data_IF_925166459906
#
_entry.id   IF_925166459906
#
_cell.length_a   1.000
_cell.length_b   1.000
_cell.length_c   1.000
_cell.angle_alpha   90.00
_cell.angle_beta   90.00
_cell.angle_gamma   90.00
#
_symmetry.space_group_name_H-M   'P 1'
#
loop_
_entity.id
_entity.type
_entity.pdbx_description
1 polymer ?
#
# COMPACT_ATOMS: atom_id res chain seq x y z
N UNK A 1 -16.29 -41.64 59.52
CA UNK A 1 -16.77 -40.67 60.68
C UNK A 1 -16.08 -41.16 61.97
N UNK A 2 -16.41 -40.50 62.93
CA UNK A 2 -15.84 -39.83 63.89
C UNK A 2 -16.66 -40.38 65.25
N UNK A 3 -16.46 -41.52 66.42
CA UNK A 3 -17.72 -41.78 67.39
C UNK A 3 -17.34 -41.12 68.46
N UNK A 4 -16.12 -39.84 68.38
CA UNK A 4 -15.88 -39.31 69.54
C UNK A 4 -16.26 -38.19 70.28
N UNK A 5 -17.71 -38.12 70.05
CA UNK A 5 -18.92 -37.04 70.19
C UNK A 5 -18.77 -35.88 71.08
N UNK A 6 -17.42 -34.71 71.49
CA UNK A 6 -17.28 -34.05 72.07
C UNK A 6 -16.45 -33.07 71.07
N UNK A 7 -17.14 -31.60 70.49
CA UNK A 7 -17.01 -30.50 69.42
C UNK A 7 -17.24 -31.55 68.04
N UNK A 8 -18.58 -31.00 67.48
CA UNK A 8 -18.85 -31.22 66.23
C UNK A 8 -18.52 -30.05 65.18
N UNK A 9 -17.98 -29.79 64.23
CA UNK A 9 -18.35 -28.73 63.51
C UNK A 9 -19.03 -29.30 62.12
N UNK A 10 -19.80 -28.90 61.21
CA UNK A 10 -20.43 -29.00 60.18
C UNK A 10 -19.63 -28.25 59.13
N UNK A 11 -19.27 -28.64 57.66
CA UNK A 11 -19.26 -28.10 56.65
C UNK A 11 -20.40 -27.62 55.51
N UNK A 12 -20.45 -26.82 55.28
CA UNK A 12 -21.00 -25.98 54.63
C UNK A 12 -21.31 -26.67 52.92
N UNK A 13 -20.22 -26.63 52.68
CA UNK A 13 -20.29 -26.92 51.24
C UNK A 13 -21.13 -28.74 51.11
N UNK A 14 -20.31 -29.78 52.09
CA UNK A 14 -20.78 -30.92 51.96
C UNK A 14 -21.52 -31.29 52.64
N UNK A 15 -22.07 -30.77 53.60
CA UNK A 15 -22.93 -30.86 54.69
C UNK A 15 -23.03 -31.95 55.63
N UNK A 16 -21.72 -32.34 55.82
CA UNK A 16 -20.96 -33.63 56.42
C UNK A 16 -21.01 -32.71 57.96
N UNK A 17 -20.61 -33.85 59.32
CA UNK A 17 -20.53 -33.67 60.36
C UNK A 17 -18.79 -33.81 60.86
N UNK A 18 -18.18 -33.33 61.07
CA UNK A 18 -16.61 -34.08 61.54
C UNK A 18 -16.52 -33.44 62.96
N UNK A 19 -15.73 -34.38 63.86
CA UNK A 19 -14.87 -33.36 64.85
C UNK A 19 -13.69 -32.54 64.57
N UNK A 20 -13.38 -31.52 65.60
CA UNK A 20 -12.37 -30.59 65.14
C UNK A 20 -11.25 -31.21 64.25
N UNK A 21 -10.76 -32.31 64.81
CA UNK A 21 -9.38 -32.71 64.30
C UNK A 21 -10.02 -32.97 62.79
N UNK A 22 -10.77 -34.03 62.07
CA UNK A 22 -11.23 -34.25 61.10
C UNK A 22 -11.46 -33.21 60.28
N UNK A 23 -12.27 -32.07 61.01
CA UNK A 23 -12.79 -30.74 60.43
C UNK A 23 -11.38 -30.19 59.75
N UNK A 24 -10.53 -30.25 60.41
CA UNK A 24 -9.15 -29.12 60.10
C UNK A 24 -8.76 -30.45 58.78
N UNK A 25 -8.20 -31.60 59.11
CA UNK A 25 -8.01 -32.56 58.17
C UNK A 25 -8.69 -32.26 56.45
N UNK A 26 -10.22 -32.24 56.64
CA UNK A 26 -11.06 -32.20 55.76
C UNK A 26 -10.96 -30.79 54.70
N UNK A 27 -10.75 -29.30 55.75
CA UNK A 27 -9.82 -28.30 55.06
C UNK A 27 -8.52 -28.52 54.29
N UNK A 28 -7.37 -29.03 54.89
CA UNK A 28 -6.52 -29.34 54.29
C UNK A 28 -6.47 -30.01 52.98
N UNK A 29 -7.46 -31.17 52.68
CA UNK A 29 -7.84 -31.89 51.30
C UNK A 29 -8.24 -30.64 50.37
N UNK A 30 -9.23 -29.94 50.95
CA UNK A 30 -9.83 -28.65 50.11
C UNK A 30 -9.02 -27.75 50.03
N UNK A 31 -8.30 -27.38 50.49
CA UNK A 31 -7.01 -26.76 50.31
C UNK A 31 -6.32 -27.17 48.89
N UNK A 32 -5.62 -28.26 49.42
CA UNK A 32 -4.95 -29.09 48.37
C UNK A 32 -5.31 -29.10 47.15
N UNK A 33 -6.42 -29.78 46.93
CA UNK A 33 -7.55 -29.83 45.81
C UNK A 33 -8.10 -28.19 44.84
N UNK A 34 -8.46 -27.58 45.42
CA UNK A 34 -8.25 -26.30 45.31
C UNK A 34 -6.71 -25.53 44.57
N UNK A 35 -5.64 -25.66 45.15
CA UNK A 35 -4.38 -25.81 44.54
C UNK A 35 -4.82 -26.40 43.35
N UNK A 36 -4.59 -28.32 43.47
CA UNK A 36 -4.53 -28.75 42.24
C UNK A 36 -5.51 -28.28 41.09
N UNK A 37 -6.48 -28.21 41.35
CA UNK A 37 -8.01 -28.12 40.31
C UNK A 37 -7.78 -26.96 39.64
N UNK A 38 -7.83 -25.92 40.91
CA UNK A 38 -8.10 -24.49 39.99
C UNK A 38 -6.96 -23.78 39.82
N UNK A 39 -6.48 -23.81 41.02
CA UNK A 39 -4.83 -22.52 40.95
C UNK A 39 -3.97 -22.92 39.60
N UNK A 40 -3.49 -24.62 39.47
CA UNK A 40 -2.60 -24.87 38.47
C UNK A 40 -3.49 -24.95 37.10
N UNK A 41 -4.77 -25.17 37.04
CA UNK A 41 -5.74 -24.46 35.44
C UNK A 41 -5.01 -23.43 35.30
N UNK A 42 -5.34 -22.27 35.83
CA UNK A 42 -5.30 -20.81 36.16
C UNK A 42 -3.59 -20.60 35.15
N UNK A 43 -2.92 -21.55 36.22
CA UNK A 43 -1.84 -21.00 35.72
C UNK A 43 -0.93 -21.46 34.38
N UNK A 44 -1.45 -23.07 34.49
CA UNK A 44 -1.30 -23.30 32.95
C UNK A 44 -2.01 -22.46 31.29
N UNK A 45 -3.34 -22.00 31.95
CA UNK A 45 -4.00 -21.23 31.02
C UNK A 45 -3.60 -19.40 30.50
N UNK A 46 -2.57 -19.11 31.50
CA UNK A 46 -2.11 -18.03 31.69
C UNK A 46 -0.94 -17.96 30.79
N UNK A 47 -0.01 -19.71 30.96
CA UNK A 47 1.00 -20.04 30.23
C UNK A 47 1.29 -19.97 29.22
N UNK A 48 0.05 -20.32 28.78
CA UNK A 48 -0.60 -21.23 26.91
C UNK A 48 -1.12 -19.59 26.82
N UNK A 49 -1.65 -18.46 27.21
CA UNK A 49 -2.15 -17.27 26.43
C UNK A 49 -0.53 -16.64 26.43
N UNK A 50 0.26 -16.52 26.88
CA UNK A 50 1.72 -15.52 27.07
C UNK A 50 2.50 -16.55 25.70
N UNK A 51 2.16 -18.08 25.90
CA UNK A 51 2.64 -18.59 24.88
C UNK A 51 2.48 -17.92 23.28
N UNK A 52 0.88 -18.25 23.28
CA UNK A 52 0.65 -17.74 22.01
C UNK A 52 0.84 -16.55 21.74
N UNK A 53 0.78 -15.54 22.46
CA UNK A 53 1.05 -14.15 22.10
C UNK A 53 2.71 -13.26 21.72
N UNK A 54 3.29 -14.68 21.05
CA UNK A 54 4.59 -14.70 21.05
C UNK A 54 4.17 -14.29 19.48
N UNK A 55 4.38 -13.31 18.84
CA UNK A 55 3.87 -13.31 17.49
C UNK A 55 4.90 -13.48 16.50
N UNK A 56 6.03 -14.01 16.59
CA UNK A 56 7.19 -13.39 15.62
C UNK A 56 7.50 -14.40 14.23
N UNK A 57 6.25 -15.03 13.82
CA UNK A 57 6.53 -15.59 12.52
C UNK A 57 5.79 -15.06 11.63
N UNK A 58 3.99 -15.20 12.14
CA UNK A 58 3.09 -15.05 11.25
C UNK A 58 3.08 -13.79 11.05
N UNK A 59 3.08 -12.80 12.56
CA UNK A 59 3.35 -11.31 11.96
C UNK A 59 4.50 -10.75 11.15
N UNK A 60 5.37 -12.01 11.24
CA UNK A 60 6.82 -11.50 10.76
C UNK A 60 6.82 -11.33 8.82
N UNK A 61 5.83 -12.62 8.64
CA UNK A 61 5.70 -12.58 6.89
C UNK A 61 4.50 -11.77 6.63
N UNK A 62 3.77 -11.45 7.20
CA UNK A 62 2.70 -10.52 6.73
C UNK A 62 2.85 -9.16 6.50
N UNK A 63 3.84 -8.60 7.72
CA UNK A 63 4.73 -7.33 7.80
C UNK A 63 5.43 -7.47 6.60
N UNK A 64 6.50 -8.30 6.02
CA UNK A 64 7.28 -8.38 5.00
C UNK A 64 6.15 -7.85 3.97
N UNK A 65 5.45 -9.11 3.87
CA UNK A 65 4.53 -9.14 2.66
C UNK A 65 3.71 -7.25 2.38
N UNK A 66 3.31 -6.89 3.45
CA UNK A 66 3.65 -5.15 3.17
C UNK A 66 4.83 -4.58 3.02
N UNK A 67 5.67 -4.52 3.36
CA UNK A 67 7.15 -4.06 3.39
C UNK A 67 7.32 -4.35 1.60
N UNK A 68 6.95 -5.77 1.20
CA UNK A 68 7.38 -5.35 -0.31
C UNK A 68 6.29 -4.77 -0.94
N UNK A 69 4.71 -4.36 -0.85
CA UNK A 69 4.22 -3.76 -1.72
C UNK A 69 4.69 -2.18 -1.14
N UNK A 70 4.98 -2.36 -0.14
CA UNK A 70 4.87 -0.42 0.26
C UNK A 70 6.06 -0.58 -1.19
N UNK A 71 7.05 -1.18 -0.93
CA UNK A 71 8.69 -0.63 -2.06
C UNK A 71 8.42 -0.90 -3.27
N UNK A 72 6.97 -1.56 -3.42
CA UNK A 72 6.76 -1.79 -4.77
C UNK A 72 5.79 -0.82 -5.62
N UNK A 73 5.47 -0.55 -4.99
CA UNK A 73 4.19 0.67 -4.95
C UNK A 73 4.69 1.83 -4.80
N UNK A 74 6.00 2.15 -4.31
CA UNK A 74 6.61 3.36 -3.96
C UNK A 74 7.39 3.72 -5.69
N UNK A 75 8.16 2.59 -6.45
CA UNK A 75 9.05 2.49 -7.32
C UNK A 75 7.75 2.55 -8.36
N UNK A 76 6.65 2.04 -8.39
CA UNK A 76 5.46 2.32 -9.58
C UNK A 76 5.24 3.81 -9.77
N UNK A 77 4.81 4.74 -8.24
CA UNK A 77 4.67 6.12 -8.45
C UNK A 77 5.78 6.85 -8.46
N UNK A 78 7.00 6.43 -8.41
CA UNK A 78 8.31 7.17 -8.86
C UNK A 78 8.27 6.96 -10.48
N UNK A 79 8.12 5.98 -10.94
CA UNK A 79 8.21 5.48 -12.21
C UNK A 79 6.95 6.65 -13.19
N UNK A 80 5.82 6.22 -12.60
CA UNK A 80 4.84 7.43 -13.30
C UNK A 80 5.22 9.01 -13.09
N UNK A 81 5.82 9.15 -12.08
CA UNK A 81 6.02 10.52 -11.89
C UNK A 81 7.28 11.11 -13.10
N UNK A 82 8.07 10.30 -13.09
CA UNK A 82 9.45 10.31 -13.87
C UNK A 82 9.09 10.56 -15.90
N UNK A 83 7.60 9.61 -16.00
CA UNK A 83 6.94 9.68 -17.02
C UNK A 83 6.69 11.17 -17.39
N UNK A 84 5.78 11.16 -16.50
CA UNK A 84 5.00 12.55 -16.58
C UNK A 84 6.10 13.92 -16.60
N UNK A 85 7.12 13.89 -15.72
CA UNK A 85 8.10 14.83 -16.30
C UNK A 85 8.67 14.86 -17.84
N UNK A 86 8.93 13.59 -17.89
CA UNK A 86 9.39 13.23 -19.42
C UNK A 86 8.77 14.12 -20.30
N UNK A 87 7.47 13.84 -20.22
CA UNK A 87 6.26 14.13 -21.56
C UNK A 87 5.78 16.56 -21.26
N UNK A 88 6.11 16.58 -19.78
CA UNK A 88 6.13 17.83 -20.01
C UNK A 88 7.80 18.41 -20.23
N UNK A 89 8.88 17.55 -20.40
CA UNK A 89 9.81 18.36 -21.42
C UNK A 89 9.69 18.38 -22.64
N UNK A 90 9.27 17.08 -23.24
CA UNK A 90 8.91 16.44 -24.31
C UNK A 90 8.21 18.21 -24.75
N UNK A 91 7.08 18.34 -24.61
CA UNK A 91 5.77 19.05 -24.97
C UNK A 91 6.59 20.72 -25.28
N UNK A 92 7.69 21.35 -24.53
CA UNK A 92 8.63 22.21 -24.61
C UNK A 92 9.53 22.45 -25.62
N UNK A 93 10.42 20.95 -25.26
CA UNK A 93 11.41 20.49 -26.13
C UNK A 93 10.73 20.82 -27.80
N UNK A 94 9.69 19.60 -27.90
CA UNK A 94 9.33 19.90 -29.97
C UNK A 94 9.22 21.58 -29.93
N UNK A 95 8.93 22.15 -29.45
CA UNK A 95 7.98 23.49 -29.27
C UNK A 95 9.67 24.60 -29.72
N UNK A 96 10.37 24.44 -29.09
CA UNK A 96 11.86 25.15 -29.40
C UNK A 96 12.55 24.38 -30.25
N UNK A 97 12.22 23.23 -30.84
CA UNK A 97 13.29 22.45 -32.01
C UNK A 97 12.55 23.60 -32.71
N UNK A 98 11.34 23.22 -33.11
CA UNK A 98 10.93 23.73 -34.53
C UNK A 98 11.34 25.19 -34.59
N UNK A 99 11.30 26.70 -33.86
CA UNK A 99 11.65 27.95 -33.63
C UNK A 99 13.32 27.55 -33.69
N UNK A 100 14.21 26.82 -33.79
CA UNK A 100 15.59 26.78 -34.00
C UNK A 100 15.81 26.25 -35.10
N UNK A 101 15.34 25.50 -35.78
CA UNK A 101 15.34 25.15 -37.07
C UNK A 101 14.47 25.97 -38.06
N UNK A 102 14.01 27.24 -38.11
CA UNK A 102 13.30 28.21 -38.51
C UNK A 102 14.04 29.24 -38.42
N UNK A 103 14.88 29.26 -37.35
CA UNK A 103 16.09 30.30 -37.00
C UNK A 103 16.98 29.97 -37.90
N UNK A 104 17.74 29.03 -37.91
CA UNK A 104 18.94 28.35 -38.54
C UNK A 104 18.43 28.46 -39.95
N UNK A 105 17.55 27.87 -40.27
CA UNK A 105 16.83 28.43 -42.19
C UNK A 105 17.07 29.97 -42.49
N UNK A 106 16.53 30.80 -41.84
CA UNK A 106 16.75 32.85 -41.91
C UNK A 106 18.44 32.32 -41.63
N UNK A 107 19.12 32.13 -40.80
CA UNK A 107 20.35 32.54 -40.88
C UNK A 107 21.33 31.60 -42.33
N UNK A 108 20.69 30.87 -42.39
CA UNK A 108 21.19 30.34 -44.03
C UNK A 108 21.03 30.82 -45.13
N UNK A 109 19.36 31.38 -45.24
CA UNK A 109 19.47 32.66 -46.53
C UNK A 109 20.52 33.42 -45.98
N UNK A 110 20.40 34.47 -45.09
CA UNK A 110 21.35 35.84 -44.68
C UNK A 110 23.06 35.18 -45.38
N UNK A 111 23.53 33.58 -44.56
CA UNK A 111 24.61 33.42 -45.30
C UNK A 111 24.72 33.43 -46.82
N UNK A 112 24.32 32.83 -47.42
CA UNK A 112 23.75 32.93 -48.98
C UNK A 112 23.83 34.00 -49.32
N UNK A 113 23.54 35.27 -49.08
CA UNK A 113 23.03 36.53 -49.64
C UNK A 113 24.11 37.25 -49.33
N UNK A 114 25.14 36.79 -48.02
CA UNK A 114 26.16 37.97 -48.05
C UNK A 114 27.04 37.08 -48.94
N UNK A 115 27.07 36.08 -48.97
CA UNK A 115 28.19 35.16 -49.95
C UNK A 115 28.03 35.66 -51.29
N UNK A 116 26.74 35.62 -51.74
CA UNK A 116 26.83 36.08 -53.12
C UNK A 116 26.67 37.08 -53.38
N UNK A 117 27.06 38.35 -52.32
CA UNK A 117 26.43 39.94 -52.33
C UNK A 117 25.09 40.11 -53.32
N UNK A 118 24.11 39.25 -53.26
CA UNK A 118 23.04 39.65 -54.08
C UNK A 118 22.08 40.07 -53.54
N UNK A 119 21.71 40.90 -52.45
CA UNK A 119 20.41 40.98 -51.32
C UNK A 119 19.85 42.82 -52.40
N UNK A 120 18.92 42.48 -52.48
CA UNK A 120 17.75 43.30 -52.88
C UNK A 120 17.07 44.45 -51.29
N UNK A 121 16.38 45.30 -51.56
CA UNK A 121 15.56 45.93 -50.36
C UNK A 121 14.68 44.57 -50.23
N UNK A 122 13.92 44.29 -51.35
CA UNK A 122 12.61 43.51 -50.90
C UNK A 122 13.19 41.89 -50.22
N UNK A 123 14.48 41.68 -50.43
CA UNK A 123 15.15 40.59 -49.22
C UNK A 123 15.02 41.10 -47.73
N UNK A 124 15.81 42.36 -47.93
CA UNK A 124 15.74 42.84 -46.59
C UNK A 124 14.35 42.83 -45.74
N UNK A 125 13.81 43.27 -46.27
CA UNK A 125 12.04 43.36 -45.76
C UNK A 125 11.36 42.59 -45.45
N UNK A 126 11.76 41.10 -46.41
CA UNK A 126 11.16 39.94 -46.25
C UNK A 126 11.72 39.15 -44.53
N UNK A 127 13.26 39.34 -44.85
CA UNK A 127 13.94 38.89 -43.73
C UNK A 127 13.86 39.56 -42.45
N UNK A 128 13.69 40.52 -42.12
CA UNK A 128 13.15 41.43 -41.18
C UNK A 128 12.38 40.91 -40.84
N UNK A 129 10.57 40.81 -41.65
CA UNK A 129 9.55 40.08 -41.45
C UNK A 129 9.46 39.10 -40.84
N UNK A 130 10.16 37.73 -41.68
CA UNK A 130 10.59 36.90 -40.88
C UNK A 130 11.03 36.74 -39.20
N UNK A 131 11.96 37.30 -39.21
CA UNK A 131 12.85 37.37 -37.33
C UNK A 131 12.03 38.33 -36.76
N UNK A 132 10.90 39.43 -36.96
CA UNK A 132 9.92 39.64 -36.28
C UNK A 132 8.75 38.69 -35.96
N UNK A 133 8.66 37.82 -36.56
CA UNK A 133 7.84 36.62 -36.52
C UNK A 133 8.25 35.56 -35.60
N UNK A 134 9.59 35.39 -35.35
CA UNK A 134 10.13 34.27 -34.96
C UNK A 134 10.20 35.02 -33.50
N UNK A 135 10.97 36.16 -33.46
CA UNK A 135 10.53 37.24 -32.17
C UNK A 135 9.22 36.93 -31.26
N UNK A 136 8.34 37.37 -32.29
CA UNK A 136 6.83 37.51 -31.58
C UNK A 136 6.80 35.98 -31.06
N UNK A 137 6.55 34.77 -32.09
CA UNK A 137 6.88 33.17 -31.34
C UNK A 137 7.16 33.34 -29.97
N UNK A 138 8.34 33.39 -30.42
CA UNK A 138 9.45 33.21 -29.11
C UNK A 138 8.71 33.67 -27.68
N UNK A 139 8.46 35.44 -27.95
CA UNK A 139 7.45 36.15 -26.86
C UNK A 139 6.46 35.22 -25.68
N UNK A 140 5.97 34.94 -27.07
CA UNK A 140 4.28 34.10 -27.06
C UNK A 140 4.63 32.57 -25.89
N UNK A 141 5.52 32.28 -26.40
CA UNK A 141 5.97 30.74 -25.85
C UNK A 141 6.41 30.66 -24.29
N UNK A 142 7.29 32.20 -24.12
CA UNK A 142 7.58 32.59 -22.62
C UNK A 142 6.62 33.21 -21.81
N UNK A 143 5.30 33.56 -22.39
CA UNK A 143 4.32 33.94 -21.98
C UNK A 143 3.24 32.86 -21.71
N UNK A 144 3.38 31.68 -22.37
CA UNK A 144 2.03 30.46 -22.31
C UNK A 144 2.22 29.41 -20.98
N UNK A 145 1.42 29.70 -19.99
CA UNK A 145 1.11 29.02 -19.12
C UNK A 145 0.47 27.39 -19.40
N UNK A 146 0.96 27.01 -20.64
CA UNK A 146 0.01 26.13 -21.00
C UNK A 146 0.26 24.86 -20.55
N UNK A 147 0.62 24.42 -19.91
CA UNK A 147 0.96 22.67 -18.66
C UNK A 147 -0.16 22.73 -17.67
N UNK A 148 -1.21 22.14 -17.78
CA UNK A 148 -1.81 22.26 -16.34
C UNK A 148 -1.62 20.69 -16.23
N UNK A 149 -1.21 20.64 -14.97
CA UNK A 149 -0.89 19.39 -14.46
C UNK A 149 -1.78 18.86 -14.03
N UNK A 150 -2.24 17.94 -14.05
CA UNK A 150 -3.83 17.05 -13.98
C UNK A 150 -3.40 15.75 -12.99
N UNK A 151 -3.51 15.47 -11.45
CA UNK A 151 -3.35 15.07 -10.84
C UNK A 151 -4.36 14.35 -9.89
N UNK A 152 -5.02 12.85 -10.75
CA UNK A 152 -6.05 12.69 -9.63
C UNK A 152 -5.86 11.88 -8.23
N UNK A 153 -6.59 12.21 -7.33
CA UNK A 153 -6.16 12.57 -6.20
C UNK A 153 -7.34 11.39 -5.45
N UNK A 154 -8.38 10.79 -6.16
CA UNK A 154 -9.40 9.96 -5.99
C UNK A 154 -8.98 8.74 -5.20
N UNK A 155 -7.64 8.72 -5.39
CA UNK A 155 -7.38 7.02 -4.96
C UNK A 155 -7.34 6.51 -3.23
N UNK A 156 -8.27 6.04 -3.03
CA UNK A 156 -8.81 5.77 -2.03
C UNK A 156 -7.79 4.78 -1.23
N UNK A 157 -6.59 4.84 -0.85
CA UNK A 157 -5.77 3.89 0.15
C UNK A 157 -6.12 3.05 0.73
N UNK A 158 -6.86 3.26 1.49
CA UNK A 158 -7.52 2.75 2.57
C UNK A 158 -7.96 1.09 2.20
N UNK A 159 -8.45 1.56 0.74
CA UNK A 159 -8.38 0.27 -0.09
C UNK A 159 -7.78 -0.89 -0.75
N UNK A 160 -6.66 -0.03 -1.08
CA UNK A 160 -4.94 -0.68 -1.71
C UNK A 160 -4.31 -2.09 -0.58
N UNK A 161 -4.28 -1.79 0.72
CA UNK A 161 -3.93 -2.79 1.01
C UNK A 161 -5.00 -2.51 2.22
N UNK A 162 -5.27 -3.98 3.13
CA UNK A 162 -6.17 -4.37 4.15
C UNK A 162 -5.91 -5.33 4.66
N UNK A 163 -6.12 -5.50 6.22
CA UNK A 163 -5.53 -6.76 6.76
C UNK A 163 -7.62 -7.27 7.24
N UNK A 164 -7.68 -8.13 6.84
CA UNK A 164 -8.81 -8.94 7.81
C UNK A 164 -8.94 -10.33 8.38
N UNK A 165 -9.77 -10.31 9.20
CA UNK A 165 -9.28 -11.90 10.41
C UNK A 165 -10.55 -12.74 9.28
N UNK A 166 -10.25 -14.00 8.86
CA UNK A 166 -11.29 -14.70 7.91
C UNK A 166 -11.55 -15.76 9.48
N UNK A 167 -12.89 -14.99 9.81
CA UNK A 167 -13.58 -16.61 10.52
C UNK A 167 -13.99 -17.47 9.38
N UNK A 168 -13.64 -18.49 9.87
CA UNK A 168 -13.41 -20.00 9.36
C UNK A 168 -15.13 -19.44 8.63
N UNK A 169 -15.10 -20.22 7.44
CA UNK A 169 -16.53 -21.10 6.57
C UNK A 169 -16.39 -22.06 6.49
N UNK A 170 -17.54 -22.86 7.51
CA UNK A 170 -18.25 -24.33 6.61
C UNK A 170 -18.15 -23.79 5.03
N UNK A 171 -17.14 -24.94 4.56
CA UNK A 171 -17.41 -25.25 2.66
C UNK A 171 -18.65 -25.45 2.22
N UNK A 172 -19.31 -24.50 1.92
CA UNK A 172 -20.39 -25.44 0.59
C UNK A 172 -19.66 -24.36 -1.06
N UNK A 173 -19.11 -25.60 -1.25
CA UNK A 173 -19.06 -24.76 -3.01
C UNK A 173 -19.53 -24.53 -3.91
N UNK A 174 -19.06 -23.77 -4.13
CA UNK A 174 -20.03 -23.44 -5.74
C UNK A 174 -19.02 -22.81 -6.71
N UNK A 175 -18.57 -23.85 -7.35
CA UNK A 175 -17.97 -23.45 -8.36
C UNK A 175 -17.91 -22.55 -9.28
N UNK A 176 -17.51 -21.06 -9.85
CA UNK A 176 -17.51 -20.76 -10.88
C UNK A 176 -16.01 -20.30 -10.91
N UNK A 177 -15.37 -21.36 -12.39
CA UNK A 177 -14.52 -21.69 -12.69
C UNK A 177 -14.35 -20.22 -14.05
N UNK A 178 -13.91 -19.27 -13.96
CA UNK A 178 -13.23 -18.62 -14.75
C UNK A 178 -11.71 -18.60 -15.16
N UNK A 179 -11.44 -19.11 -16.44
CA UNK A 179 -10.16 -19.23 -16.43
C UNK A 179 -10.21 -18.31 -17.51
N UNK A 180 -8.89 -17.42 -17.18
CA UNK A 180 -7.92 -16.95 -18.53
C UNK A 180 -6.97 -17.23 -18.26
N UNK A 181 -5.86 -17.38 -19.64
CA UNK A 181 -4.75 -17.68 -19.76
C UNK A 181 -3.91 -16.60 -19.73
N UNK A 182 -2.57 -17.22 -19.23
CA UNK A 182 -1.29 -16.59 -19.29
C UNK A 182 -0.80 -16.63 -20.35
N UNK A 183 -0.74 -14.81 -21.00
CA UNK A 183 -0.94 -14.34 -22.09
C UNK A 183 -0.98 -12.70 -22.25
N UNK A 184 0.01 -11.94 -22.38
CA UNK A 184 -0.51 -10.45 -22.82
C UNK A 184 -1.23 -9.70 -21.58
N UNK A 185 -0.18 -8.71 -20.79
CA UNK A 185 -1.15 -7.43 -20.73
C UNK A 185 -1.11 -6.66 -22.00
N UNK A 186 -2.98 -6.64 -22.12
CA UNK A 186 -3.69 -5.55 -23.03
C UNK A 186 -4.59 -4.62 -22.29
N UNK A 187 -4.03 -3.33 -22.56
CA UNK A 187 -4.59 -2.14 -21.96
C UNK A 187 -6.27 -1.92 -21.94
N UNK A 188 -6.94 -1.41 -20.91
CA UNK A 188 -8.44 -1.33 -21.09
C UNK A 188 -8.60 0.46 -20.99
N UNK A 189 -8.91 0.95 -21.42
CA UNK A 189 -9.52 2.47 -21.36
C UNK A 189 -10.21 2.86 -19.59
N UNK A 190 -10.21 2.22 -18.69
CA UNK A 190 -10.81 2.24 -17.62
C UNK A 190 -9.94 2.31 -16.41
N UNK A 191 -8.52 2.05 -16.49
CA UNK A 191 -7.60 2.21 -15.52
C UNK A 191 -8.33 1.38 -13.89
N UNK A 192 -8.48 0.63 -13.78
CA UNK A 192 -8.69 0.14 -12.59
C UNK A 192 -7.87 -1.22 -12.40
N UNK A 193 -6.86 -1.17 -11.26
CA UNK A 193 -6.58 -2.63 -10.90
C UNK A 193 -6.94 -2.74 -9.81
N UNK A 194 -7.28 -4.46 -9.80
CA UNK A 194 -7.51 -4.83 -9.10
C UNK A 194 -6.61 -6.34 -8.42
N UNK A 195 -5.91 -6.64 -6.97
CA UNK A 195 -5.51 -8.03 -6.81
C UNK A 195 -5.90 -8.72 -5.33
N UNK A 196 -6.73 -9.79 -5.44
CA UNK A 196 -7.00 -10.58 -4.70
C UNK A 196 -6.44 -11.61 -4.21
N UNK A 197 -6.10 -10.98 -2.74
CA UNK A 197 -5.09 -12.27 -1.83
C UNK A 197 -6.14 -13.18 -0.94
N UNK A 198 -6.15 -14.58 -1.57
CA UNK A 198 -6.92 -15.59 -1.02
C UNK A 198 -5.80 -16.18 -0.52
N UNK A 199 -6.45 -16.21 1.11
CA UNK A 199 -5.78 -17.47 2.41
C UNK A 199 -6.16 -18.69 2.37
N UNK A 200 -5.71 -19.84 1.68
CA UNK A 200 -6.53 -20.73 1.78
C UNK A 200 -6.10 -21.63 3.43
N UNK A 201 -7.16 -21.17 4.43
CA UNK A 201 -6.23 -22.43 5.65
C UNK A 201 -7.06 -24.06 5.33
#
# INVERSE_FOLDING_TARGET
>A
MCDKGRGMCICDGCKAYFCTRHFNEHRQQLSMQFDRDVVKIHDDLLEQIHSVKQPNIVSDDLCAQIDDWETSTIVKIKKVAQLARHQVIQLFSQETQSLTENLGTVADEIRTLLKEDSFAEDDIERLQLKLNQLQKSLDQQSQTENVKLIIDDRIDWNRLIYAEKQKGKEKKSSAIEICFPLSSILFNEKGHFYFRISIAL
#
